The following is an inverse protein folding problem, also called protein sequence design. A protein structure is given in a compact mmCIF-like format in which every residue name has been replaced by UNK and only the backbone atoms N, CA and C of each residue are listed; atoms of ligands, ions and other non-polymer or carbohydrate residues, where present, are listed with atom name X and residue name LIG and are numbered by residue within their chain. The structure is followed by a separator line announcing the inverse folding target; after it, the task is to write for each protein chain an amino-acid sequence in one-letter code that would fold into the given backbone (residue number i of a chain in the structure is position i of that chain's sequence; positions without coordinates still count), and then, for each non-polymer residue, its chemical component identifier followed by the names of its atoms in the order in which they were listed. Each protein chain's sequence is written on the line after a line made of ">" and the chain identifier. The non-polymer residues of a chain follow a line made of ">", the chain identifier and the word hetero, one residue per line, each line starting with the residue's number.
data_IF_032802615977
#
_entry.id   IF_032802615977
#
_cell.length_a   1.000
_cell.length_b   1.000
_cell.length_c   1.000
_cell.angle_alpha   90.00
_cell.angle_beta   90.00
_cell.angle_gamma   90.00
#
_symmetry.space_group_name_H-M   'P 1'
#
loop_
_entity.id
_entity.type
_entity.pdbx_description
1 polymer ?
#
# COMPACT_ATOMS: atom_id res chain seq x y z
N UNK A 1 -15.82 -6.81 9.26
CA UNK A 1 -14.94 -6.34 9.82
C UNK A 1 -13.70 -6.62 9.77
N UNK A 2 -13.26 -7.43 9.18
CA UNK A 2 -11.37 -8.11 9.24
C UNK A 2 -11.24 -6.94 8.07
N UNK A 3 -12.20 -6.70 6.48
CA UNK A 3 -11.52 -6.23 5.99
C UNK A 3 -11.06 -4.44 6.48
N UNK A 4 -12.17 -3.85 6.77
CA UNK A 4 -12.26 -2.84 7.00
C UNK A 4 -10.94 -2.43 8.90
N UNK A 5 -10.74 -3.89 9.44
CA UNK A 5 -9.69 -3.39 10.13
C UNK A 5 -8.06 -3.43 9.61
N UNK A 6 -8.04 -4.13 8.29
CA UNK A 6 -7.27 -4.04 7.72
C UNK A 6 -7.15 -2.79 6.62
N UNK A 7 -7.77 -1.98 6.82
CA UNK A 7 -7.77 -0.65 5.95
C UNK A 7 -7.33 0.06 6.96
N UNK A 8 -7.84 0.26 8.24
CA UNK A 8 -7.55 0.67 9.80
C UNK A 8 -6.03 0.87 9.45
N UNK A 9 -5.51 -0.09 9.86
CA UNK A 9 -4.25 -1.26 10.00
C UNK A 9 -3.27 -0.23 8.91
N UNK A 10 -3.32 -0.11 7.82
CA UNK A 10 -2.68 0.07 6.65
C UNK A 10 -2.43 1.49 6.58
N UNK A 11 -2.73 2.41 7.20
CA UNK A 11 -3.01 3.79 7.59
C UNK A 11 -1.76 3.88 8.84
N UNK A 12 -1.36 3.20 9.50
CA UNK A 12 -0.24 3.55 10.58
C UNK A 12 0.91 3.66 10.04
N UNK A 13 0.60 2.92 8.58
CA UNK A 13 2.27 2.43 8.19
C UNK A 13 3.19 4.33 7.39
N UNK A 14 1.96 4.55 7.06
CA UNK A 14 2.36 6.17 6.22
C UNK A 14 2.66 7.31 7.80
N UNK A 15 1.65 7.05 8.79
CA UNK A 15 1.35 7.87 9.75
C UNK A 15 2.40 7.85 11.27
N UNK A 16 2.80 6.29 11.34
CA UNK A 16 3.93 6.17 12.29
C UNK A 16 4.87 5.32 12.00
N UNK A 17 5.38 4.49 10.88
CA UNK A 17 6.37 4.19 10.35
C UNK A 17 7.12 4.88 9.33
N UNK A 18 6.46 5.82 8.53
CA UNK A 18 7.67 7.09 7.72
C UNK A 18 8.26 7.78 8.55
N UNK A 19 8.79 8.32 8.36
CA UNK A 19 9.37 9.81 8.11
C UNK A 19 8.65 11.07 8.04
N UNK A 20 8.22 11.97 8.27
CA UNK A 20 7.40 13.08 8.09
C UNK A 20 8.15 14.09 7.09
N UNK A 21 9.09 13.64 6.73
CA UNK A 21 9.83 13.92 5.81
C UNK A 21 10.07 13.68 4.16
N UNK A 22 10.05 12.14 4.98
CA UNK A 22 9.58 11.36 3.40
C UNK A 22 8.38 11.05 2.56
N UNK A 23 8.25 11.27 1.35
CA UNK A 23 7.03 11.16 0.75
C UNK A 23 6.52 9.60 0.49
N UNK A 24 5.00 9.28 0.95
CA UNK A 24 4.88 7.80 1.06
C UNK A 24 3.03 8.00 1.28
N UNK A 25 1.98 7.32 0.29
CA UNK A 25 0.84 6.90 0.17
C UNK A 25 0.68 5.55 0.07
N UNK A 26 -0.30 5.42 1.20
CA UNK A 26 -0.85 3.89 0.84
C UNK A 26 -2.39 4.62 0.95
N UNK A 27 -2.93 3.65 -0.59
CA UNK A 27 -4.56 4.34 -0.74
C UNK A 27 -5.25 2.50 -0.77
N UNK A 28 -6.19 2.37 0.20
CA UNK A 28 -6.95 1.36 -0.68
C UNK A 28 -8.45 2.21 -1.58
N UNK A 29 -8.45 1.71 -2.56
CA UNK A 29 -9.45 2.29 -3.43
C UNK A 29 -10.79 1.65 -3.86
N UNK A 30 -10.64 0.73 -3.54
CA UNK A 30 -11.69 -0.57 -3.74
C UNK A 30 -12.02 -1.64 -2.51
N UNK A 31 -12.98 -1.66 -1.78
CA UNK A 31 -13.65 -2.45 -0.93
C UNK A 31 -14.42 -3.23 -1.64
N UNK A 32 -14.47 -4.57 -1.91
CA UNK A 32 -15.78 -5.34 -2.75
C UNK A 32 -15.87 -6.67 -1.86
N UNK A 33 -17.18 -6.52 -1.41
CA UNK A 33 -17.48 -8.02 -0.83
C UNK A 33 -17.95 -8.74 -2.08
N UNK A 34 -18.38 -8.52 -3.22
CA UNK A 34 -18.96 -9.29 -4.15
C UNK A 34 -20.77 -8.63 -4.24
N UNK A 35 -21.08 -9.34 -5.12
CA UNK A 35 -22.88 -9.61 -4.97
C UNK A 35 -23.11 -10.06 -3.80
N UNK A 36 -23.32 -8.98 -2.62
CA UNK A 36 -24.41 -9.34 -1.43
C UNK A 36 -25.69 -9.23 -1.37
N UNK A 37 -26.50 -10.09 -0.42
CA UNK A 37 -27.53 -9.39 0.06
C UNK A 37 -27.88 -8.57 1.37
N UNK A 38 -28.11 -8.12 1.70
CA UNK A 38 -27.96 -7.04 2.91
C UNK A 38 -28.20 -7.33 4.27
N UNK A 39 -28.88 -8.88 4.28
CA UNK A 39 -28.75 -9.84 5.35
C UNK A 39 -27.98 -10.88 5.19
N UNK A 40 -26.73 -11.26 4.23
CA UNK A 40 -26.22 -11.90 4.49
C UNK A 40 -24.29 -11.24 4.95
N UNK A 41 -23.22 -12.09 5.89
CA UNK A 41 -22.56 -12.14 5.97
C UNK A 41 -21.74 -12.33 4.77
N UNK A 42 -20.82 -11.29 3.88
CA UNK A 42 -19.59 -12.19 3.16
C UNK A 42 -18.93 -12.98 4.01
N UNK A 43 -18.45 -14.55 2.86
CA UNK A 43 -17.50 -14.70 3.12
C UNK A 43 -16.10 -14.47 3.15
N UNK A 44 -16.03 -13.19 2.05
CA UNK A 44 -14.21 -12.93 1.81
C UNK A 44 -14.79 -11.55 1.10
N UNK A 45 -13.23 -10.70 1.25
CA UNK A 45 -13.45 -9.40 0.47
C UNK A 45 -11.90 -9.26 -0.52
N UNK A 46 -12.12 -8.43 -1.30
CA UNK A 46 -11.18 -8.06 -2.53
C UNK A 46 -11.22 -6.53 -1.91
N UNK A 47 -10.05 -6.80 -1.54
CA UNK A 47 -9.00 -5.25 -1.19
C UNK A 47 -8.28 -4.78 -2.37
N UNK A 48 -8.47 -3.35 -3.38
CA UNK A 48 -7.71 -3.23 -4.11
C UNK A 48 -7.06 -1.74 -4.06
N UNK A 49 -5.70 -1.51 -4.07
CA UNK A 49 -5.31 -0.13 -3.92
C UNK A 49 -3.81 0.01 -4.22
N UNK A 50 -3.15 1.37 -4.20
CA UNK A 50 -1.97 1.68 -4.33
C UNK A 50 -1.03 2.19 -3.30
N UNK A 51 0.11 2.19 -3.95
CA UNK A 51 1.35 2.48 -3.03
C UNK A 51 2.01 3.62 -3.72
N UNK A 52 2.52 4.75 -3.32
CA UNK A 52 3.37 5.85 -3.95
C UNK A 52 5.00 6.14 -2.77
N UNK A 53 5.87 6.50 -3.49
CA UNK A 53 7.02 7.08 -2.82
C UNK A 53 7.31 7.96 -3.36
N UNK A 54 8.81 8.63 -2.68
CA UNK A 54 9.70 9.69 -3.30
C UNK A 54 10.87 9.03 -3.66
N UNK A 55 11.14 7.35 -2.85
CA UNK A 55 12.59 7.12 -2.91
C UNK A 55 12.56 5.26 -2.71
N UNK A 56 13.28 4.97 -3.66
CA UNK A 56 13.46 3.29 -3.79
C UNK A 56 13.33 2.51 -2.28
N UNK A 57 13.77 3.22 -1.47
CA UNK A 57 14.03 2.15 -0.61
C UNK A 57 12.77 2.53 0.21
N UNK A 58 12.11 3.63 0.72
CA UNK A 58 10.61 3.64 1.08
C UNK A 58 9.54 2.45 0.41
N UNK A 59 9.92 2.94 -1.15
CA UNK A 59 9.05 1.73 -1.89
C UNK A 59 8.52 0.61 -1.65
N UNK A 60 10.40 -0.07 -1.00
CA UNK A 60 10.28 -1.75 -1.17
C UNK A 60 10.33 -1.89 -0.19
N UNK A 61 10.40 -1.02 1.35
CA UNK A 61 9.96 -0.94 2.36
C UNK A 61 8.20 -1.28 3.15
N UNK A 62 7.47 -0.17 1.99
CA UNK A 62 5.63 -0.18 1.99
C UNK A 62 5.67 -1.61 1.46
N UNK A 63 6.17 -2.18 0.41
CA UNK A 63 5.64 -3.44 -0.46
C UNK A 63 5.93 -4.28 1.08
N UNK A 64 7.10 -4.31 1.80
CA UNK A 64 7.16 -5.30 2.89
C UNK A 64 5.98 -5.29 3.42
N UNK A 65 5.40 -3.99 4.14
CA UNK A 65 5.11 -3.44 5.48
C UNK A 65 3.41 -3.88 5.27
N UNK A 66 2.97 -3.13 3.73
CA UNK A 66 1.26 -3.71 3.53
C UNK A 66 1.23 -5.21 3.41
N UNK A 67 2.02 -5.52 2.81
CA UNK A 67 1.65 -7.30 3.26
C UNK A 67 1.88 -7.79 4.94
N UNK A 68 2.81 -7.48 5.20
CA UNK A 68 2.71 -8.02 6.64
C UNK A 68 1.73 -7.34 7.71
N UNK A 69 0.90 -5.92 7.71
CA UNK A 69 -0.23 -5.77 8.28
C UNK A 69 -1.19 -6.54 7.60
N UNK A 70 -1.05 -6.47 6.81
CA UNK A 70 -2.94 -7.46 6.01
C UNK A 70 -2.33 -8.60 6.70
N UNK A 71 -1.62 -9.30 6.51
CA UNK A 71 -2.11 -10.99 7.22
C UNK A 71 -1.30 -11.03 8.72
N UNK A 72 -1.24 -9.89 9.17
CA UNK A 72 -1.27 -10.00 10.73
C UNK A 72 -2.68 -9.62 11.11
N UNK A 73 -3.47 -8.65 10.54
CA UNK A 73 -4.24 -8.02 11.27
C UNK A 73 -5.60 -8.99 10.71
N UNK A 74 -5.31 -9.72 9.35
CA UNK A 74 -6.15 -11.07 9.22
C UNK A 74 -5.91 -11.94 10.20
N UNK A 75 -4.95 -12.57 10.58
CA UNK A 75 -4.57 -13.46 11.86
C UNK A 75 -5.71 -13.13 12.84
N UNK A 76 -5.27 -11.65 13.30
CA UNK A 76 -5.93 -11.43 14.76
C UNK A 76 -7.31 -11.24 14.40
N UNK A 77 -8.32 -11.72 13.76
CA UNK A 77 -9.79 -11.56 13.25
C UNK A 77 -10.11 -13.12 12.30
N UNK A 78 -8.92 -14.31 12.90
CA UNK A 78 -9.34 -15.65 12.38
C UNK A 78 -10.02 -15.87 10.65
N UNK A 79 -8.94 -14.61 10.07
CA UNK A 79 -9.22 -14.65 8.62
C UNK A 79 -7.81 -15.43 7.98
N UNK A 80 -7.97 -15.78 6.86
CA UNK A 80 -7.12 -16.52 5.83
C UNK A 80 -6.81 -15.25 5.18
N UNK A 81 -5.92 -15.07 4.37
CA UNK A 81 -5.17 -13.86 3.37
C UNK A 81 -4.54 -14.84 2.42
N UNK A 82 -5.82 -15.21 0.90
CA UNK A 82 -5.60 -16.26 0.27
C UNK A 82 -4.33 -15.51 -0.76
N UNK A 83 -4.69 -14.48 -1.13
CA UNK A 83 -2.76 -13.93 -1.38
C UNK A 83 -2.79 -12.55 -1.58
N UNK A 84 -1.67 -11.96 -1.70
CA UNK A 84 -1.41 -10.26 -2.14
C UNK A 84 -0.55 -10.19 -3.37
N UNK A 85 -1.63 -9.73 -4.29
CA UNK A 85 -0.83 -9.51 -5.53
C UNK A 85 -0.17 -7.70 -5.88
N UNK A 86 0.85 -8.10 -6.39
CA UNK A 86 1.04 -6.23 -6.99
C UNK A 86 1.00 -6.58 -8.13
N UNK A 87 0.94 -5.30 -9.03
CA UNK A 87 0.74 -5.06 -10.39
C UNK A 87 2.13 -5.94 -11.02
N UNK A 88 2.20 -6.67 -12.37
CA UNK A 88 3.21 -7.59 -12.36
C UNK A 88 4.15 -6.42 -13.34
N UNK A 89 4.24 -5.12 -14.05
CA UNK A 89 4.72 -3.90 -13.84
C UNK A 89 5.10 -3.13 -12.98
N UNK A 90 6.07 -3.15 -11.89
CA UNK A 90 6.30 -2.61 -10.69
C UNK A 90 6.30 -0.86 -11.12
N UNK A 91 5.64 0.15 -10.68
CA UNK A 91 6.07 1.24 -11.00
C UNK A 91 6.96 2.17 -9.85
N UNK A 92 7.98 2.16 -9.55
CA UNK A 92 9.22 2.61 -8.68
C UNK A 92 9.00 4.41 -9.01
N UNK A 93 9.81 4.81 -8.06
CA UNK A 93 10.08 6.58 -7.84
C UNK A 93 10.47 6.79 -9.46
N UNK A 94 10.62 7.91 -9.87
CA UNK A 94 11.57 8.12 -10.99
C UNK A 94 12.99 9.06 -10.01
N UNK A 95 14.36 8.53 -10.06
CA UNK A 95 14.77 8.88 -9.85
C UNK A 95 15.86 9.67 -10.64
N UNK A 96 16.04 10.84 -10.59
CA UNK A 96 17.12 11.61 -11.98
C UNK A 96 18.39 11.54 -11.08
N UNK A 97 19.33 11.70 -12.18
CA UNK A 97 20.87 11.31 -11.88
C UNK A 97 21.47 13.25 -11.07
N UNK A 98 21.76 12.80 -10.36
CA UNK A 98 22.01 14.16 -10.02
C UNK A 98 22.92 15.27 -10.73
N UNK A 99 24.39 14.33 -11.36
CA UNK A 99 25.25 15.48 -12.11
C UNK A 99 24.53 15.87 -13.44
N UNK A 100 23.93 15.15 -14.27
CA UNK A 100 22.96 15.50 -14.99
C UNK A 100 21.62 16.20 -15.04
N UNK A 101 20.73 16.09 -13.92
CA UNK A 101 20.13 17.27 -13.32
C UNK A 101 20.64 18.71 -13.20
N UNK A 102 21.79 18.81 -12.94
CA UNK A 102 22.52 19.91 -12.18
C UNK A 102 22.70 20.68 -13.78
N UNK A 103 23.40 19.67 -14.54
CA UNK A 103 23.92 19.97 -15.73
C UNK A 103 22.29 20.52 -16.54
N UNK A 104 21.60 20.12 -16.44
CA UNK A 104 20.37 20.58 -17.50
C UNK A 104 19.65 22.22 -16.71
N UNK A 105 19.98 21.87 -15.23
CA UNK A 105 19.36 23.15 -14.95
C UNK A 105 20.22 24.58 -14.86
N UNK A 106 21.61 24.21 -15.18
CA UNK A 106 22.44 25.53 -14.92
C UNK A 106 22.22 26.17 -16.17
N UNK A 107 22.16 25.81 -17.48
CA UNK A 107 21.47 26.04 -18.58
C UNK A 107 20.66 27.00 -19.25
N UNK A 108 19.47 26.30 -18.08
CA UNK A 108 18.06 27.67 -18.06
C UNK A 108 17.70 28.68 -17.53
#
# INVERSE_FOLDING_TARGET
>A
VAGAAIVTALQSIVSRETSPTDGAVVTVSRFNTGPGAANVIPDSVELMGTIRALTQDTFDRLHKRVEAVVRGTAQVHGCAVDEVQWAAVPYPPTVNDAALAQMVADVA
#
